data_IF_802612888148
#
_entry.id   IF_802612888148
#
_cell.length_a   1.000
_cell.length_b   1.000
_cell.length_c   1.000
_cell.angle_alpha   90.00
_cell.angle_beta   90.00
_cell.angle_gamma   90.00
#
_symmetry.space_group_name_H-M   'P 1'
#
loop_
_entity.id
_entity.type
_entity.pdbx_description
1 polymer ?
#
# COMPACT_ATOMS: atom_id res chain seq x y z
N UNK A 1 28.58 8.60 17.26
CA UNK A 1 26.96 9.45 17.73
C UNK A 1 26.19 8.10 18.43
N UNK A 2 26.38 8.46 19.93
CA UNK A 2 25.95 7.79 20.83
C UNK A 2 24.33 7.48 20.23
N UNK A 3 23.74 6.08 20.17
CA UNK A 3 22.51 6.46 19.52
C UNK A 3 21.45 5.91 20.79
N UNK A 4 20.55 6.25 20.82
CA UNK A 4 18.96 5.90 21.44
C UNK A 4 19.34 4.63 22.40
N UNK A 5 19.64 3.88 21.95
CA UNK A 5 19.48 2.72 22.61
C UNK A 5 21.18 2.37 22.90
N UNK A 6 22.28 3.24 22.98
CA UNK A 6 23.53 3.42 24.03
C UNK A 6 24.26 2.69 23.35
N UNK A 7 23.89 2.01 22.49
CA UNK A 7 24.94 1.26 21.24
C UNK A 7 25.85 1.92 19.88
N UNK A 8 27.10 1.73 19.92
CA UNK A 8 27.71 2.04 19.02
C UNK A 8 27.44 1.20 17.37
N UNK A 9 26.70 2.02 16.82
CA UNK A 9 26.43 1.64 15.17
C UNK A 9 27.69 1.17 14.56
N UNK A 10 29.12 1.77 14.96
CA UNK A 10 30.14 1.70 13.95
C UNK A 10 31.30 0.73 14.43
N UNK A 11 30.47 -0.42 15.34
CA UNK A 11 31.26 -1.78 15.90
C UNK A 11 29.49 -2.97 15.14
N UNK A 12 29.23 -2.38 14.33
CA UNK A 12 28.24 -3.46 13.68
C UNK A 12 29.06 -3.75 12.28
N UNK A 13 29.06 -4.93 12.02
CA UNK A 13 29.64 -5.51 11.04
C UNK A 13 28.62 -5.33 9.42
N UNK A 14 27.30 -5.31 9.89
CA UNK A 14 26.23 -4.75 9.01
C UNK A 14 25.68 -3.99 8.66
N UNK A 15 26.83 -3.10 9.20
CA UNK A 15 26.32 -1.42 8.91
C UNK A 15 27.63 -0.55 7.39
N UNK A 16 26.90 0.02 6.69
CA UNK A 16 27.58 0.33 5.42
C UNK A 16 26.93 -0.80 4.37
N UNK A 17 27.21 -2.27 4.31
CA UNK A 17 27.11 -3.29 3.52
C UNK A 17 25.25 -3.60 3.50
N UNK A 18 24.32 -3.68 4.81
CA UNK A 18 23.17 -4.41 4.88
C UNK A 18 22.45 -2.83 5.76
N UNK A 19 22.70 -1.91 6.04
CA UNK A 19 22.19 -1.50 7.78
C UNK A 19 23.26 0.06 7.41
N UNK A 20 22.41 1.03 7.67
CA UNK A 20 22.67 2.71 7.69
C UNK A 20 22.21 2.91 8.45
N UNK A 21 22.52 2.21 9.71
CA UNK A 21 22.39 2.89 11.16
C UNK A 21 21.24 2.57 11.79
N UNK A 22 21.44 2.68 13.45
CA UNK A 22 20.13 2.25 13.82
C UNK A 22 18.98 3.66 14.28
N UNK A 23 17.73 3.33 14.62
CA UNK A 23 17.64 2.63 15.83
C UNK A 23 16.72 1.47 16.32
N UNK A 24 17.53 1.29 17.57
CA UNK A 24 17.31 0.17 18.45
C UNK A 24 17.88 -1.12 18.12
N UNK A 25 18.70 -1.63 17.07
CA UNK A 25 19.21 -2.69 16.47
C UNK A 25 20.32 -3.38 17.26
N UNK A 26 20.11 -3.19 18.73
CA UNK A 26 21.07 -3.41 19.76
C UNK A 26 21.19 -5.10 20.65
N UNK A 27 20.18 -5.86 19.13
CA UNK A 27 20.52 -7.14 19.20
C UNK A 27 21.29 -7.67 18.50
N UNK A 28 21.68 -7.44 17.34
CA UNK A 28 23.10 -7.53 16.48
C UNK A 28 24.49 -6.47 17.11
N UNK A 29 24.49 -5.96 18.18
CA UNK A 29 25.73 -5.45 18.91
C UNK A 29 26.04 -6.03 19.99
N UNK A 30 24.46 -6.93 20.71
CA UNK A 30 25.15 -7.76 22.01
C UNK A 30 26.26 -8.91 21.41
N UNK A 31 27.35 -8.92 22.28
CA UNK A 31 28.61 -9.84 21.75
C UNK A 31 28.27 -10.95 22.80
N UNK A 32 27.84 -11.13 24.22
CA UNK A 32 27.33 -11.83 25.26
C UNK A 32 26.41 -12.04 25.19
N UNK A 33 25.69 -13.17 25.16
CA UNK A 33 24.05 -14.40 25.22
C UNK A 33 22.66 -13.48 24.26
N UNK A 34 22.29 -13.26 23.60
CA UNK A 34 21.56 -13.70 22.98
C UNK A 34 20.76 -14.66 23.16
N UNK A 35 19.71 -14.67 23.38
CA UNK A 35 18.84 -16.14 23.80
C UNK A 35 18.15 -15.90 22.22
N UNK A 36 18.39 -16.55 21.49
CA UNK A 36 17.19 -16.57 20.05
C UNK A 36 16.86 -17.41 19.68
N UNK A 37 16.03 -18.40 20.61
CA UNK A 37 15.06 -19.09 20.92
C UNK A 37 13.64 -18.71 20.50
N UNK A 38 13.48 -17.43 21.38
CA UNK A 38 12.35 -16.39 21.76
C UNK A 38 12.16 -15.43 20.45
N UNK A 39 13.33 -14.98 20.19
CA UNK A 39 13.68 -13.46 19.02
C UNK A 39 12.68 -13.96 17.87
N UNK A 40 11.47 -13.04 17.31
CA UNK A 40 11.00 -13.30 16.19
C UNK A 40 11.69 -12.31 15.29
N UNK A 41 12.97 -11.76 15.15
CA UNK A 41 13.36 -10.71 14.83
C UNK A 41 13.76 -11.64 13.60
N UNK A 42 14.17 -10.60 12.08
CA UNK A 42 14.93 -12.06 11.34
C UNK A 42 16.80 -10.90 11.59
N UNK A 43 17.39 -12.20 11.85
CA UNK A 43 18.88 -11.73 12.56
C UNK A 43 20.15 -12.16 11.12
N UNK A 44 21.01 -11.62 10.93
CA UNK A 44 21.89 -11.95 10.07
C UNK A 44 22.86 -12.92 10.94
N UNK A 45 22.85 -12.87 12.23
CA UNK A 45 23.53 -14.13 12.82
C UNK A 45 22.96 -15.51 12.63
N UNK A 46 22.02 -15.40 12.21
CA UNK A 46 21.38 -16.67 12.15
C UNK A 46 21.23 -17.39 10.51
N UNK A 47 21.71 -18.81 10.47
CA UNK A 47 21.88 -19.17 9.51
C UNK A 47 21.38 -19.12 8.36
N UNK A 48 21.64 -18.85 7.36
CA UNK A 48 20.37 -18.57 6.11
C UNK A 48 19.90 -17.30 5.83
N UNK A 49 20.42 -16.47 6.62
CA UNK A 49 19.85 -14.83 6.34
C UNK A 49 20.49 -13.94 5.54
N UNK A 50 22.24 -14.38 5.54
CA UNK A 50 22.78 -13.77 4.72
C UNK A 50 21.83 -14.01 3.05
N UNK A 51 22.24 -15.90 3.05
CA UNK A 51 21.75 -16.43 1.74
C UNK A 51 20.39 -15.58 1.13
N UNK A 52 19.43 -15.62 2.44
CA UNK A 52 18.16 -14.53 2.45
C UNK A 52 18.38 -13.19 1.46
N UNK A 53 18.87 -12.94 2.14
CA UNK A 53 19.46 -11.35 1.87
C UNK A 53 19.38 -11.15 0.29
N UNK A 54 20.91 -11.76 0.04
CA UNK A 54 21.52 -11.73 -1.24
C UNK A 54 20.66 -12.87 -2.53
N UNK A 55 20.04 -13.51 -1.76
CA UNK A 55 19.61 -14.06 -3.21
C UNK A 55 17.94 -13.82 -3.23
N UNK A 56 17.41 -13.81 -2.18
CA UNK A 56 16.07 -13.80 -1.68
C UNK A 56 15.62 -12.22 -1.80
N UNK A 57 16.42 -11.66 -1.74
CA UNK A 57 15.97 -9.89 -2.05
C UNK A 57 17.04 -9.06 -3.05
N UNK A 58 17.69 -9.75 -3.89
CA UNK A 58 18.15 -9.43 -5.14
C UNK A 58 19.60 -8.41 -4.49
N UNK A 59 20.20 -8.51 -3.70
CA UNK A 59 21.15 -7.95 -3.08
C UNK A 59 21.17 -7.27 -1.87
N UNK A 60 22.48 -7.19 -1.49
CA UNK A 60 22.50 -6.24 -0.58
C UNK A 60 22.56 -4.76 -0.42
N UNK A 61 22.75 -3.95 -0.90
CA UNK A 61 22.66 -2.14 -0.94
C UNK A 61 21.46 -1.78 -1.26
N UNK A 62 21.08 -1.00 -0.72
CA UNK A 62 19.85 0.01 -1.46
C UNK A 62 20.36 0.67 -2.73
N UNK A 63 21.72 0.52 -2.95
CA UNK A 63 22.05 1.03 -4.56
C UNK A 63 21.46 0.28 -5.54
N UNK A 64 21.13 -0.80 -5.67
CA UNK A 64 21.02 -2.01 -6.50
C UNK A 64 19.12 -2.08 -6.84
N UNK A 65 18.18 -0.89 -7.13
CA UNK A 65 17.19 -1.27 -7.74
C UNK A 65 17.56 -1.42 -9.56
N UNK A 66 16.48 -2.31 -10.06
CA UNK A 66 16.40 -3.16 -11.22
C UNK A 66 15.78 -1.62 -12.01
N UNK A 67 16.49 -1.68 -13.15
CA UNK A 67 16.09 -0.20 -14.06
C UNK A 67 14.67 -0.76 -14.89
N UNK A 68 13.72 -0.67 -14.51
CA UNK A 68 12.59 -1.54 -15.06
C UNK A 68 11.63 -0.10 -15.23
N UNK A 69 11.13 0.09 -16.60
CA UNK A 69 10.09 1.33 -16.80
C UNK A 69 8.61 0.70 -16.48
N UNK A 70 7.82 1.32 -16.06
CA UNK A 70 6.41 0.53 -15.59
C UNK A 70 5.91 0.77 -17.14
N UNK A 71 4.51 -0.12 -17.28
CA UNK A 71 3.80 0.08 -18.45
C UNK A 71 2.58 1.55 -17.96
N UNK A 72 2.44 2.48 -18.41
CA UNK A 72 1.64 3.52 -18.58
C UNK A 72 -0.10 3.16 -17.66
N UNK A 73 -0.08 3.88 -16.62
CA UNK A 73 -1.70 3.89 -16.19
C UNK A 73 -2.51 5.02 -16.44
N UNK A 74 -3.41 4.73 -17.39
CA UNK A 74 -4.48 6.13 -17.14
C UNK A 74 -5.80 5.63 -16.97
N UNK A 75 -6.70 7.22 -17.00
CA UNK A 75 -7.66 6.87 -16.69
C UNK A 75 -8.26 6.52 -15.20
N UNK A 76 -7.18 6.38 -14.04
CA UNK A 76 -7.23 6.05 -12.88
C UNK A 76 -8.60 7.94 -12.09
N UNK A 77 -9.30 7.58 -11.61
CA UNK A 77 -10.31 8.21 -11.07
C UNK A 77 -9.79 9.55 -9.66
N UNK A 78 -10.40 9.81 -9.28
CA UNK A 78 -9.75 10.69 -7.74
C UNK A 78 -10.30 9.78 -6.49
N UNK A 79 -11.45 9.03 -6.85
CA UNK A 79 -11.71 8.22 -5.81
C UNK A 79 -11.56 6.74 -6.31
N UNK A 80 -10.84 5.87 -5.47
CA UNK A 80 -10.68 4.45 -6.03
C UNK A 80 -11.80 3.80 -4.69
N UNK A 81 -12.91 3.18 -5.37
CA UNK A 81 -13.48 2.69 -3.98
C UNK A 81 -13.07 1.30 -3.98
N UNK A 82 -12.38 0.68 -2.66
CA UNK A 82 -12.14 -0.58 -2.36
C UNK A 82 -13.20 -1.67 -1.57
N UNK A 83 -13.70 -2.25 -2.30
CA UNK A 83 -14.84 -3.32 -1.84
C UNK A 83 -14.34 -4.85 -1.58
N UNK A 84 -14.73 -5.05 -0.42
CA UNK A 84 -14.90 -6.28 0.81
C UNK A 84 -15.13 -7.60 0.29
N UNK A 85 -16.17 -7.48 -0.61
CA UNK A 85 -16.68 -8.80 -1.17
C UNK A 85 -17.13 -8.61 -2.62
N UNK A 86 -17.84 -9.48 -3.36
CA UNK A 86 -18.39 -10.02 -4.51
C UNK A 86 -19.70 -8.79 -4.44
N UNK A 87 -20.30 -8.37 -5.89
CA UNK A 87 -21.76 -8.20 -6.06
C UNK A 87 -22.96 -9.08 -5.94
N UNK A 88 -23.69 -8.79 -5.86
CA UNK A 88 -25.11 -9.97 -5.38
C UNK A 88 -25.37 -9.62 -7.13
N UNK A 89 -25.67 -8.41 -7.45
CA UNK A 89 -25.95 -7.80 -8.95
C UNK A 89 -25.15 -6.81 -9.25
N UNK A 90 -25.03 -7.04 -10.22
CA UNK A 90 -23.99 -6.74 -11.89
C UNK A 90 -24.54 -5.10 -11.35
N UNK A 91 -23.51 -4.44 -11.38
CA UNK A 91 -23.81 -2.28 -11.50
C UNK A 91 -24.02 -2.38 -13.06
N UNK A 92 -25.16 -1.46 -13.03
CA UNK A 92 -25.30 -0.14 -13.52
C UNK A 92 -24.04 -0.04 -15.15
N UNK A 93 -24.18 -0.27 -15.97
CA UNK A 93 -23.07 0.51 -17.27
C UNK A 93 -23.23 2.00 -16.39
N UNK A 94 -21.43 2.24 -16.60
CA UNK A 94 -21.07 3.73 -15.96
C UNK A 94 -21.40 3.85 -14.29
N UNK A 95 -22.16 3.14 -13.84
CA UNK A 95 -22.17 3.45 -12.53
C UNK A 95 -21.04 2.66 -11.07
N UNK A 96 -20.22 2.14 -12.13
CA UNK A 96 -18.95 1.57 -11.11
C UNK A 96 -17.87 1.45 -11.80
N UNK A 97 -16.79 2.40 -12.86
CA UNK A 97 -15.72 2.51 -14.03
C UNK A 97 -15.05 2.32 -13.03
N UNK A 98 -14.57 2.05 -11.45
CA UNK A 98 -13.40 1.83 -11.36
C UNK A 98 -14.03 1.31 -9.58
N UNK A 99 -13.06 -0.25 -9.42
CA UNK A 99 -13.13 -0.82 -7.77
C UNK A 99 -11.61 -1.63 -7.81
N UNK A 100 -11.27 -1.55 -6.11
CA UNK A 100 -10.44 -1.98 -5.51
C UNK A 100 -10.79 -3.07 -5.17
N UNK A 101 -10.39 -4.34 -5.10
CA UNK A 101 -10.45 -5.44 -4.36
C UNK A 101 -9.49 -6.03 -3.34
N UNK A 102 -9.58 -5.78 -2.03
CA UNK A 102 -8.84 -6.34 -0.82
C UNK A 102 -8.33 -7.86 -1.20
N UNK A 103 -7.08 -8.16 -1.19
CA UNK A 103 -6.54 -9.30 -1.89
C UNK A 103 -6.80 -10.46 -0.81
N UNK A 104 -7.08 -10.32 0.62
CA UNK A 104 -7.58 -11.32 1.16
C UNK A 104 -9.05 -12.21 1.34
N UNK A 105 -9.97 -11.22 0.60
CA UNK A 105 -11.06 -11.65 -1.03
C UNK A 105 -10.68 -12.57 -1.74
N UNK A 106 -9.49 -12.68 -2.70
CA UNK A 106 -9.04 -13.56 -3.93
C UNK A 106 -8.32 -14.64 -3.65
N UNK A 107 -7.13 -14.46 -2.37
CA UNK A 107 -6.46 -15.57 -2.10
C UNK A 107 -7.03 -16.23 -0.92
N UNK A 108 -6.65 -17.00 -0.55
CA UNK A 108 -6.15 -18.08 0.41
C UNK A 108 -5.93 -16.82 1.98
N UNK A 109 -6.53 -18.15 3.38
CA UNK A 109 -6.37 -16.86 4.13
C UNK A 109 -5.06 -16.93 4.74
N UNK A 110 -4.10 -17.86 4.40
CA UNK A 110 -2.80 -18.14 4.22
C UNK A 110 -2.41 -17.36 3.11
N UNK A 111 -2.75 -16.77 2.30
CA UNK A 111 -2.01 -16.24 0.77
C UNK A 111 -1.11 -16.95 -0.28
N UNK A 112 -1.46 -18.08 0.26
CA UNK A 112 -0.34 -19.11 -0.49
C UNK A 112 -1.46 -19.60 -1.92
N UNK A 113 -2.52 -19.63 -2.35
CA UNK A 113 -3.30 -19.78 -3.06
C UNK A 113 -4.51 -19.24 -3.00
N UNK A 114 -5.73 -19.56 -4.12
CA UNK A 114 -6.85 -18.91 -4.49
C UNK A 114 -7.89 -19.29 -3.50
N UNK A 115 -9.05 -18.19 -3.07
CA UNK A 115 -9.66 -19.19 -2.63
C UNK A 115 -10.70 -19.95 -3.74
N UNK A 116 -12.19 -20.75 -3.04
CA UNK A 116 -12.37 -21.59 -3.97
C UNK A 116 -13.67 -20.72 -4.64
N UNK A 117 -14.25 -19.58 -4.14
CA UNK A 117 -14.97 -19.18 -5.38
C UNK A 117 -14.14 -18.18 -6.55
N UNK A 118 -12.60 -17.82 -6.10
CA UNK A 118 -12.11 -17.66 -7.20
C UNK A 118 -11.08 -18.60 -8.06
N UNK A 119 -11.18 -19.78 -7.53
CA UNK A 119 -10.63 -20.82 -8.34
C UNK A 119 -11.63 -21.45 -9.32
N UNK A 120 -12.95 -20.75 -8.88
CA UNK A 120 -13.62 -21.49 -10.02
C UNK A 120 -13.69 -20.91 -11.36
N UNK A 121 -13.28 -19.33 -11.24
CA UNK A 121 -13.42 -18.52 -12.25
C UNK A 121 -11.94 -18.12 -12.43
N UNK A 122 -11.03 -18.84 -12.40
CA UNK A 122 -9.45 -18.39 -12.80
C UNK A 122 -9.61 -17.92 -14.20
N UNK A 123 -9.01 -16.56 -13.80
CA UNK A 123 -8.51 -16.09 -15.23
C UNK A 123 -9.61 -14.74 -15.64
N UNK A 124 -11.25 -15.06 -15.11
CA UNK A 124 -12.06 -13.43 -15.42
C UNK A 124 -12.37 -13.04 -14.14
N UNK A 125 -11.92 -12.19 -13.92
CA UNK A 125 -12.05 -11.39 -12.37
C UNK A 125 -13.36 -10.58 -12.75
N UNK A 126 -13.68 -10.56 -13.80
CA UNK A 126 -15.39 -10.13 -13.78
C UNK A 126 -15.94 -10.69 -13.71
N UNK A 127 -16.51 -11.80 -13.93
CA UNK A 127 -17.29 -12.96 -13.60
C UNK A 127 -17.08 -13.49 -12.06
N UNK A 128 -15.84 -13.44 -11.53
CA UNK A 128 -15.35 -13.69 -10.28
C UNK A 128 -16.41 -12.48 -9.26
N UNK A 129 -16.19 -11.25 -9.78
CA UNK A 129 -16.88 -9.99 -9.23
C UNK A 129 -18.16 -9.43 -9.20
N UNK A 130 -18.50 -9.70 -10.41
CA UNK A 130 -20.13 -9.83 -10.78
C UNK A 130 -20.06 -7.99 -11.35
N UNK A 131 -19.17 -7.80 -12.37
CA UNK A 131 -19.22 -6.81 -13.03
C UNK A 131 -19.20 -6.99 -14.41
N UNK A 132 -19.74 -5.80 -14.87
CA UNK A 132 -19.80 -5.72 -16.39
C UNK A 132 -18.20 -5.87 -17.09
N UNK A 133 -17.69 -5.44 -18.25
CA UNK A 133 -16.72 -6.19 -18.83
C UNK A 133 -15.91 -4.73 -18.63
N UNK A 134 -16.18 -3.72 -18.68
CA UNK A 134 -15.93 -2.02 -18.45
C UNK A 134 -15.61 -1.68 -17.83
N UNK A 135 -15.85 -2.12 -15.99
CA UNK A 135 -15.68 -2.25 -15.15
C UNK A 135 -13.79 -2.01 -15.18
N UNK A 136 -13.31 -1.47 -14.46
CA UNK A 136 -11.67 -1.78 -14.07
C UNK A 136 -11.49 -2.38 -12.68
N UNK A 137 -10.48 -3.09 -12.51
CA UNK A 137 -10.61 -3.52 -11.60
C UNK A 137 -9.14 -4.08 -11.03
N UNK A 138 -8.77 -3.07 -9.62
CA UNK A 138 -7.44 -3.41 -8.76
C UNK A 138 -7.43 -4.01 -7.87
N UNK A 139 -6.40 -4.78 -7.76
CA UNK A 139 -6.38 -5.27 -5.88
C UNK A 139 -5.35 -4.66 -4.99
N UNK A 140 -5.37 -5.03 -3.67
CA UNK A 140 -4.93 -4.05 -2.85
C UNK A 140 -4.20 -4.92 -1.60
N UNK A 141 -2.94 -5.14 -1.35
CA UNK A 141 -2.77 -5.95 -0.28
C UNK A 141 -2.45 -5.37 1.52
N UNK A 142 -3.34 -4.43 1.50
CA UNK A 142 -3.70 -4.11 3.11
C UNK A 142 -4.31 -4.93 3.63
N UNK A 143 -3.31 -5.84 4.40
CA UNK A 143 -3.73 -7.07 5.11
C UNK A 143 -2.69 -7.68 6.21
N UNK A 144 -2.93 -8.49 7.09
CA UNK A 144 -2.06 -9.24 7.83
C UNK A 144 -0.87 -9.61 7.48
N UNK A 145 0.23 -9.28 8.14
CA UNK A 145 1.43 -9.51 7.90
C UNK A 145 1.71 -11.47 7.34
N UNK A 146 0.70 -12.08 8.36
CA UNK A 146 1.11 -14.07 8.46
C UNK A 146 0.33 -14.04 6.59
N UNK A 147 -0.44 -12.95 5.63
CA UNK A 147 -1.26 -13.48 4.96
C UNK A 147 0.14 -12.98 3.68
N UNK A 148 0.61 -12.24 4.17
CA UNK A 148 1.78 -11.40 3.23
C UNK A 148 2.78 -12.33 3.14
N UNK A 149 3.03 -13.22 4.18
CA UNK A 149 4.39 -14.23 4.39
C UNK A 149 3.66 -15.56 3.50
N UNK A 150 2.53 -16.23 3.21
CA UNK A 150 2.88 -16.89 2.35
C UNK A 150 2.21 -16.89 1.04
N UNK A 151 2.10 -15.15 0.52
CA UNK A 151 2.26 -14.71 -0.51
C UNK A 151 3.72 -14.92 -0.95
N UNK A 152 4.24 -14.23 -0.07
CA UNK A 152 5.72 -13.45 -0.46
C UNK A 152 6.45 -15.09 -1.11
N UNK A 153 6.50 -16.74 0.55
CA UNK A 153 6.73 -17.82 0.00
C UNK A 153 6.10 -18.10 -2.08
N UNK A 154 5.20 -18.05 -2.46
CA UNK A 154 4.38 -18.33 -3.53
C UNK A 154 4.07 -17.43 -4.21
N UNK A 155 5.19 -16.42 -4.65
CA UNK A 155 4.53 -14.94 -5.37
C UNK A 155 4.78 -15.79 -6.88
N UNK A 156 5.81 -16.47 -7.04
CA UNK A 156 5.81 -17.12 -8.68
C UNK A 156 4.83 -17.39 -9.01
N UNK A 157 4.19 -17.98 -8.07
CA UNK A 157 2.69 -18.79 -8.45
C UNK A 157 1.67 -18.06 -8.85
N UNK A 158 1.20 -16.61 -8.03
CA UNK A 158 0.64 -15.33 -7.25
C UNK A 158 0.43 -14.98 -8.51
N UNK A 159 1.54 -14.38 -9.16
CA UNK A 159 1.88 -13.68 -10.35
C UNK A 159 0.88 -13.44 -11.74
N UNK A 160 0.90 -15.10 -11.95
CA UNK A 160 -0.38 -15.57 -12.74
C UNK A 160 -1.91 -15.33 -12.64
N UNK A 161 -2.04 -15.13 -11.50
CA UNK A 161 -3.62 -14.74 -11.26
C UNK A 161 -3.58 -13.39 -10.97
N UNK A 162 -2.50 -12.61 -10.71
CA UNK A 162 -2.61 -10.88 -10.71
C UNK A 162 -2.45 -10.59 -11.91
N UNK A 163 -2.35 -11.20 -13.01
CA UNK A 163 -2.03 -10.62 -14.43
C UNK A 163 -3.79 -10.31 -14.73
N UNK A 164 -4.56 -10.88 -14.31
CA UNK A 164 -5.92 -10.32 -14.59
C UNK A 164 -6.81 -9.26 -14.29
N UNK A 165 -5.98 -8.56 -13.65
CA UNK A 165 -6.14 -7.37 -12.97
C UNK A 165 -5.65 -5.79 -13.71
N UNK A 166 -6.53 -4.73 -13.88
CA UNK A 166 -6.17 -3.88 -14.32
C UNK A 166 -5.20 -3.03 -14.17
N UNK A 167 -4.65 -3.05 -12.65
CA UNK A 167 -3.98 -2.19 -11.01
C UNK A 167 -3.60 -3.17 -10.61
N UNK A 168 -2.23 -3.14 -9.80
CA UNK A 168 -1.70 -4.17 -8.66
C UNK A 168 -1.18 -3.28 -7.97
N UNK A 169 -1.80 -3.02 -6.69
CA UNK A 169 -0.88 -2.80 -5.66
C UNK A 169 0.07 -3.39 -4.95
N UNK A 170 1.30 -2.87 -4.94
CA UNK A 170 2.34 -4.22 -4.83
C UNK A 170 2.28 -4.24 -3.02
N UNK A 171 2.26 -5.68 -2.50
CA UNK A 171 2.25 -5.49 -1.03
C UNK A 171 3.13 -4.88 -0.56
N UNK A 172 2.59 -4.58 0.52
CA UNK A 172 3.53 -3.31 1.43
C UNK A 172 3.99 -3.90 2.88
N UNK A 173 4.83 -4.63 3.34
CA UNK A 173 5.56 -5.03 4.52
C UNK A 173 5.28 -4.22 5.37
N UNK A 174 4.72 -4.38 6.70
CA UNK A 174 5.10 -3.63 7.76
C UNK A 174 6.02 -2.94 8.26
N UNK A 175 6.27 -2.05 8.73
CA UNK A 175 7.60 -1.50 8.75
C UNK A 175 7.26 -0.19 10.58
N UNK A 176 7.34 -1.74 11.93
CA UNK A 176 6.84 -1.56 12.72
C UNK A 176 7.89 -0.34 13.64
N UNK A 177 7.52 0.50 13.59
CA UNK A 177 8.21 1.86 14.87
C UNK A 177 9.23 1.22 15.91
N UNK A 178 9.18 0.29 16.33
CA UNK A 178 9.51 -0.89 17.53
C UNK A 178 10.65 -1.48 17.07
N UNK A 179 10.24 -1.81 15.72
CA UNK A 179 11.30 -3.18 15.38
C UNK A 179 12.46 -2.49 15.35
N UNK A 180 13.64 -3.27 14.87
CA UNK A 180 15.01 -3.07 14.60
C UNK A 180 15.00 -2.13 13.51
N UNK A 181 16.14 -1.08 12.74
CA UNK A 181 15.94 -1.16 11.47
C UNK A 181 16.65 -1.86 10.31
N UNK A 182 17.29 -3.06 11.07
CA UNK A 182 17.74 -4.14 10.25
C UNK A 182 16.25 -4.81 9.66
N UNK A 183 15.29 -5.05 10.56
CA UNK A 183 13.51 -5.54 10.10
C UNK A 183 13.16 -4.17 9.22
N UNK A 184 13.31 -3.42 9.18
CA UNK A 184 12.72 -2.11 8.56
C UNK A 184 13.03 -2.44 6.99
N UNK A 185 14.54 -2.15 6.83
CA UNK A 185 15.37 -2.51 5.63
C UNK A 185 14.96 -3.88 4.86
N UNK A 186 14.85 -4.85 5.37
CA UNK A 186 14.31 -6.33 5.08
C UNK A 186 12.90 -6.30 4.28
N UNK A 187 12.33 -5.20 5.19
CA UNK A 187 10.55 -5.82 4.76
C UNK A 187 10.25 -4.06 3.93
N UNK A 188 11.35 -2.95 3.55
CA UNK A 188 11.33 -2.00 2.32
C UNK A 188 11.45 -2.94 1.47
N UNK A 189 12.97 -3.56 1.36
CA UNK A 189 13.19 -4.39 0.15
C UNK A 189 12.17 -5.94 -0.47
N UNK A 190 11.66 -6.27 0.68
CA UNK A 190 10.99 -6.92 -0.02
C UNK A 190 9.32 -6.46 -0.74
N UNK A 191 9.14 -4.92 -0.06
CA UNK A 191 8.05 -4.49 -1.02
C UNK A 191 8.77 -3.98 -2.15
N UNK A 192 9.74 -3.19 -2.34
CA UNK A 192 10.42 -3.35 -3.44
C UNK A 192 10.66 -4.83 -4.85
N UNK A 193 11.53 -5.27 -3.82
CA UNK A 193 11.31 -7.17 -5.15
C UNK A 193 9.96 -7.42 -5.35
N UNK A 194 9.10 -6.82 -4.57
CA UNK A 194 7.60 -7.82 -5.06
C UNK A 194 7.15 -7.12 -6.60
N UNK A 195 7.07 -5.71 -6.20
CA UNK A 195 6.96 -4.93 -7.68
C UNK A 195 7.83 -5.00 -8.68
N UNK A 196 8.99 -5.30 -8.68
CA UNK A 196 10.01 -5.38 -9.68
C UNK A 196 10.05 -7.03 -10.21
N UNK A 197 9.52 -7.83 -9.26
CA UNK A 197 8.74 -8.93 -9.93
C UNK A 197 7.67 -9.07 -10.75
N UNK A 198 6.50 -8.27 -10.69
CA UNK A 198 5.45 -7.58 -11.03
C UNK A 198 5.19 -7.38 -12.26
N UNK A 199 6.18 -6.29 -11.99
CA UNK A 199 6.86 -5.73 -13.71
C UNK A 199 7.61 -6.91 -14.58
N UNK A 200 8.40 -7.50 -14.23
CA UNK A 200 8.70 -8.43 -14.71
C UNK A 200 8.02 -9.47 -15.64
N UNK A 201 6.98 -9.93 -14.75
CA UNK A 201 5.70 -10.93 -15.21
C UNK A 201 4.81 -10.06 -16.33
N UNK A 202 4.99 -8.83 -16.14
CA UNK A 202 4.15 -7.85 -17.07
C UNK A 202 2.79 -7.55 -16.36
N UNK A 203 3.10 -7.37 -15.33
CA UNK A 203 1.74 -6.75 -14.53
C UNK A 203 1.78 -5.36 -14.31
N UNK A 204 0.81 -4.89 -14.39
CA UNK A 204 0.55 -2.94 -14.43
C UNK A 204 0.42 -2.92 -12.99
N UNK A 205 2.22 -2.85 -11.61
CA UNK A 205 2.01 -2.65 -10.50
C UNK A 205 1.94 -1.23 -10.22
N UNK A 206 1.69 -1.07 -9.44
CA UNK A 206 1.52 0.19 -8.40
C UNK A 206 2.55 0.13 -7.41
N UNK A 207 3.93 0.41 -7.02
CA UNK A 207 4.25 0.25 -5.61
C UNK A 207 3.79 1.08 -4.72
N UNK A 208 3.84 0.04 -3.70
CA UNK A 208 2.94 1.35 -2.49
C UNK A 208 4.47 1.05 -1.60
N UNK A 209 4.51 2.62 -1.36
CA UNK A 209 5.83 3.47 -0.47
C UNK A 209 5.86 2.43 0.91
N UNK A 210 6.67 2.12 1.12
CA UNK A 210 6.98 2.14 2.57
C UNK A 210 8.22 2.43 2.96
N UNK A 211 8.12 2.90 4.50
CA UNK A 211 9.43 3.95 4.96
C UNK A 211 9.56 3.87 6.62
N UNK A 212 10.90 4.47 7.27
CA UNK A 212 10.89 4.46 8.85
C UNK A 212 11.34 5.47 8.36
N UNK A 213 12.40 6.23 8.01
CA UNK A 213 13.07 7.12 7.96
C UNK A 213 12.81 7.90 6.49
N UNK A 214 13.31 9.25 6.81
CA UNK A 214 14.01 9.78 5.68
C UNK A 214 14.79 9.83 4.70
N UNK A 215 15.86 9.12 5.04
CA UNK A 215 16.42 8.09 3.52
C UNK A 215 15.83 7.24 2.98
N UNK A 216 14.84 6.88 3.75
CA UNK A 216 14.34 5.65 2.62
C UNK A 216 13.07 6.44 1.86
N UNK A 217 12.66 7.60 2.36
CA UNK A 217 12.12 8.47 1.18
C UNK A 217 12.83 9.14 0.06
N UNK A 218 14.12 9.24 0.38
CA UNK A 218 14.99 9.79 -0.19
C UNK A 218 15.54 8.83 -2.09
N UNK A 219 15.58 7.38 -0.98
CA UNK A 219 15.58 6.22 -1.72
C UNK A 219 14.54 6.21 -2.85
N UNK A 220 13.38 6.15 -1.93
CA UNK A 220 11.89 5.78 -3.25
C UNK A 220 12.26 7.18 -4.11
N UNK A 221 12.01 8.62 -3.86
CA UNK A 221 12.48 9.67 -4.86
C UNK A 221 13.27 9.31 -5.79
N UNK A 222 14.52 8.78 -5.43
CA UNK A 222 15.97 9.00 -6.73
C UNK A 222 15.04 7.49 -7.63
N UNK A 223 14.13 6.18 -6.71
CA UNK A 223 13.83 5.08 -7.57
C UNK A 223 12.54 5.53 -8.65
N UNK A 224 12.04 6.15 -7.87
CA UNK A 224 10.73 6.86 -8.78
C UNK A 224 11.07 7.57 -10.36
N UNK A 225 12.16 8.41 -9.78
CA UNK A 225 12.57 9.53 -10.52
C UNK A 225 13.82 8.55 -11.97
N UNK A 226 14.40 7.49 -11.45
CA UNK A 226 15.38 6.90 -12.63
C UNK A 226 14.32 6.24 -13.26
N UNK A 227 13.19 5.58 -12.66
CA UNK A 227 12.40 4.68 -13.36
C UNK A 227 11.33 4.98 -14.19
N UNK A 228 10.90 6.49 -14.32
CA UNK A 228 10.12 6.90 -14.67
C UNK A 228 8.85 6.56 -14.53
N UNK A 229 8.66 6.21 -13.01
CA UNK A 229 7.42 5.66 -12.36
C UNK A 229 6.51 6.51 -12.52
N UNK A 230 4.64 6.65 -12.79
CA UNK A 230 4.31 7.58 -12.88
C UNK A 230 3.28 7.75 -11.98
N UNK A 231 2.78 6.27 -11.64
CA UNK A 231 1.93 6.34 -10.27
C UNK A 231 2.22 5.69 -9.02
N UNK A 232 2.22 6.22 -7.51
CA UNK A 232 2.73 5.40 -6.66
C UNK A 232 2.04 5.23 -5.43
N UNK A 233 1.60 4.41 -4.40
CA UNK A 233 0.92 4.36 -3.52
C UNK A 233 1.32 5.00 -2.23
N UNK A 234 0.44 5.20 -1.35
CA UNK A 234 1.14 5.27 0.11
C UNK A 234 -0.03 5.32 1.10
N UNK A 235 0.10 4.94 2.31
CA UNK A 235 -0.90 4.18 3.13
C UNK A 235 -0.69 4.99 4.44
N UNK A 236 -1.87 5.85 4.61
CA UNK A 236 -1.97 6.90 6.13
C UNK A 236 -2.78 6.00 6.97
N UNK A 237 -2.69 4.19 6.95
CA UNK A 237 -3.10 3.71 7.94
C UNK A 237 -2.33 3.43 8.82
N UNK A 238 -2.86 2.85 10.19
CA UNK A 238 -2.11 2.64 11.01
C UNK A 238 -2.53 1.13 11.75
N UNK A 239 -1.70 0.34 11.75
CA UNK A 239 -1.91 -0.77 12.77
C UNK A 239 -1.52 -0.84 13.89
N UNK A 240 -2.73 -0.03 14.42
CA UNK A 240 -2.62 -0.23 16.08
C UNK A 240 -3.94 -0.28 16.70
N UNK A 241 -4.69 -0.71 17.74
CA UNK A 241 -5.13 0.11 18.48
C UNK A 241 -5.21 1.08 19.54
N UNK A 242 -5.41 1.99 19.99
CA UNK A 242 -5.41 2.93 20.92
C UNK A 242 -5.08 4.48 20.60
N UNK A 243 -5.04 4.95 22.27
CA UNK A 243 -4.90 7.12 21.47
C UNK A 243 -3.19 7.36 20.39
N UNK A 244 -2.25 6.10 20.29
CA UNK A 244 -1.78 6.27 19.24
C UNK A 244 -2.19 6.51 17.79
N UNK A 245 -3.36 6.27 17.29
CA UNK A 245 -4.27 6.39 16.06
C UNK A 245 -4.33 8.06 15.68
N UNK A 246 -4.62 9.12 17.01
CA UNK A 246 -5.23 10.09 17.01
C UNK A 246 -4.10 11.21 16.52
N UNK A 247 -3.11 11.23 15.97
CA UNK A 247 -1.87 11.72 15.55
C UNK A 247 -1.14 11.46 14.51
N UNK A 248 -0.89 9.90 14.57
CA UNK A 248 0.00 9.36 13.36
C UNK A 248 -0.15 9.68 11.94
N UNK A 249 -1.24 9.50 11.46
CA UNK A 249 -1.69 10.24 10.11
C UNK A 249 -1.33 11.72 9.82
N UNK A 250 -0.72 12.40 10.85
CA UNK A 250 0.14 13.65 10.37
C UNK A 250 1.07 13.24 10.14
N UNK A 251 2.45 12.56 10.88
CA UNK A 251 3.12 12.12 10.79
C UNK A 251 3.68 11.26 9.33
N UNK A 252 2.20 10.48 9.48
CA UNK A 252 2.63 9.71 7.71
C UNK A 252 2.19 10.79 6.52
N UNK A 253 1.16 11.51 6.98
CA UNK A 253 1.34 12.65 5.65
C UNK A 253 2.29 13.70 5.46
N UNK A 254 3.39 13.84 6.61
CA UNK A 254 4.79 14.95 6.33
C UNK A 254 5.47 13.98 5.40
N UNK A 255 5.53 12.45 6.16
CA UNK A 255 6.57 11.79 4.74
C UNK A 255 5.87 11.70 3.75
N UNK A 256 4.64 11.71 3.17
CA UNK A 256 4.34 11.82 2.20
C UNK A 256 4.65 12.73 1.08
N UNK A 257 4.67 14.34 1.85
CA UNK A 257 4.91 15.28 1.28
C UNK A 257 6.15 15.64 1.04
N UNK A 258 7.06 15.34 2.23
CA UNK A 258 8.68 15.12 1.97
C UNK A 258 8.88 14.46 0.71
N UNK A 259 8.19 13.26 0.41
CA UNK A 259 8.41 12.54 -0.39
C UNK A 259 8.15 13.41 -2.15
N UNK A 260 6.57 14.10 -1.77
CA UNK A 260 5.95 14.43 -3.14
C UNK A 260 7.00 15.83 -3.41
N UNK A 261 7.64 16.33 -2.39
CA UNK A 261 8.13 17.24 -2.91
C UNK A 261 9.87 17.25 -3.37
N UNK A 262 9.95 15.85 -3.92
CA UNK A 262 11.73 15.11 -4.34
C UNK A 262 10.85 14.39 -5.76
N UNK A 263 9.73 14.50 -5.69
CA UNK A 263 9.69 13.22 -7.06
C UNK A 263 9.01 13.88 -8.65
N UNK A 264 8.86 13.39 -9.65
CA UNK A 264 8.71 14.65 -10.56
C UNK A 264 7.16 15.22 -10.02
N UNK A 265 6.67 16.42 -10.42
CA UNK A 265 5.06 17.00 -10.05
C UNK A 265 4.07 16.19 -11.24
N UNK A 266 4.66 15.16 -12.10
CA UNK A 266 3.49 14.73 -12.97
C UNK A 266 3.35 13.45 -12.47
N UNK A 267 3.58 12.55 -11.03
CA UNK A 267 3.50 11.22 -10.73
C UNK A 267 2.43 11.83 -9.92
N UNK A 268 1.45 11.13 -10.09
CA UNK A 268 0.37 10.90 -9.20
C UNK A 268 0.60 9.70 -8.20
N UNK A 269 -0.08 10.31 -6.50
CA UNK A 269 0.36 10.01 -5.80
C UNK A 269 -1.35 9.04 -5.01
N UNK A 270 -1.30 7.77 -4.93
CA UNK A 270 -2.53 7.60 -4.83
C UNK A 270 -2.62 7.22 -3.25
N UNK A 271 -3.68 8.45 -2.12
CA UNK A 271 -3.45 7.82 -0.75
C UNK A 271 -4.58 6.77 0.09
N UNK A 272 -4.00 5.82 0.39
CA UNK A 272 -4.66 5.03 0.80
C UNK A 272 -4.94 5.39 2.69
N UNK A 273 -6.45 4.93 2.53
CA UNK A 273 -7.03 4.90 3.79
C UNK A 273 -7.30 6.40 4.69
N UNK A 274 -7.61 7.52 3.86
CA UNK A 274 -7.98 9.11 3.61
C UNK A 274 -9.49 8.74 3.39
N UNK A 275 -10.62 8.91 4.30
CA UNK A 275 -11.82 9.27 3.66
C UNK A 275 -12.91 10.42 4.23
N UNK A 276 -11.98 10.44 5.34
CA UNK A 276 -12.70 12.12 5.69
C UNK A 276 -12.48 13.29 5.21
N UNK A 277 -13.43 13.96 4.24
CA UNK A 277 -13.61 15.23 4.18
C UNK A 277 -12.56 16.47 4.23
N UNK A 278 -12.32 16.23 5.75
CA UNK A 278 -11.39 17.26 6.50
C UNK A 278 -10.10 16.79 5.95
N UNK A 279 -9.49 15.51 6.15
CA UNK A 279 -8.37 15.00 5.98
C UNK A 279 -8.38 15.06 4.49
N UNK A 280 -8.57 14.59 3.39
CA UNK A 280 -9.05 14.76 2.16
C UNK A 280 -8.38 16.01 1.55
N UNK A 281 -9.30 17.74 2.41
CA UNK A 281 -8.95 18.76 2.02
C UNK A 281 -7.56 19.24 2.11
N UNK A 282 -6.97 18.70 3.29
CA UNK A 282 -5.69 18.64 3.84
C UNK A 282 -4.39 18.61 3.48
N UNK A 283 -5.28 16.93 2.56
CA UNK A 283 -4.48 16.14 1.56
C UNK A 283 -3.79 16.76 0.09
N UNK A 284 -4.94 17.36 -0.46
CA UNK A 284 -5.06 17.99 -1.87
C UNK A 284 -4.50 19.55 -1.57
N UNK A 285 -4.83 20.26 -0.33
CA UNK A 285 -3.86 21.63 -0.19
C UNK A 285 -2.70 21.08 -0.48
N UNK A 286 -2.34 20.37 0.75
CA UNK A 286 -0.46 19.99 1.00
C UNK A 286 0.16 19.40 -0.43
N UNK A 287 -0.22 18.80 -0.78
CA UNK A 287 0.18 17.89 -1.56
C UNK A 287 0.02 18.32 -3.06
N UNK A 288 -1.72 18.41 -3.55
CA UNK A 288 -2.14 19.00 -4.83
C UNK A 288 -2.03 20.32 -5.28
N UNK A 289 -1.75 21.11 -4.64
CA UNK A 289 -2.11 22.65 -5.22
C UNK A 289 -0.62 22.78 -6.12
N UNK A 290 0.10 21.95 -6.06
CA UNK A 290 1.01 21.98 -7.27
C UNK A 290 0.64 21.63 -8.62
N UNK A 291 -0.52 21.23 -8.68
CA UNK A 291 -0.74 20.34 -10.29
C UNK A 291 -1.16 19.14 -9.85
N UNK A 292 -0.44 18.56 -8.71
CA UNK A 292 -0.03 17.31 -8.69
C UNK A 292 -1.56 16.45 -8.81
N UNK A 293 -1.67 15.47 -9.35
CA UNK A 293 -3.01 14.62 -9.59
C UNK A 293 -2.74 13.58 -7.99
N UNK A 294 -3.42 13.40 -7.52
CA UNK A 294 -4.25 12.73 -6.25
C UNK A 294 -4.99 11.92 -6.18
N UNK A 295 -4.93 10.44 -6.43
CA UNK A 295 -6.52 9.96 -5.72
C UNK A 295 -6.64 9.10 -4.53
N UNK A 296 -7.97 9.05 -4.22
CA UNK A 296 -8.17 8.27 -2.61
C UNK A 296 -8.65 7.05 -2.72
N UNK A 297 -7.83 5.97 -1.96
CA UNK A 297 -8.14 5.08 -2.13
C UNK A 297 -8.54 4.33 -0.46
N UNK A 298 -9.77 4.34 -0.14
CA UNK A 298 -10.64 3.62 1.27
C UNK A 298 -11.73 2.47 0.86
N UNK A 299 -12.08 1.58 1.90
CA UNK A 299 -13.25 1.14 1.83
C UNK A 299 -14.21 1.78 2.52
N UNK A 300 -14.69 2.87 2.83
CA UNK A 300 -15.61 3.58 3.52
C UNK A 300 -17.23 3.57 2.90
N UNK A 301 -17.07 3.29 1.47
CA UNK A 301 -17.85 3.31 0.86
C UNK A 301 -18.51 1.85 0.99
N UNK A 302 -18.15 0.84 1.09
CA UNK A 302 -18.33 -0.99 1.36
C UNK A 302 -18.67 -0.40 2.81
N UNK A 303 -18.11 0.13 4.17
CA UNK A 303 -18.36 0.05 4.87
C UNK A 303 -19.29 0.71 5.08
N UNK A 304 -19.58 1.76 5.17
CA UNK A 304 -21.31 2.11 4.88
C UNK A 304 -22.17 1.58 4.72
N UNK A 305 -22.21 1.08 3.10
CA UNK A 305 -23.25 0.16 3.20
C UNK A 305 -23.61 -0.84 3.67
N UNK A 306 -22.82 -1.73 4.22
CA UNK A 306 -22.82 -2.77 5.29
C UNK A 306 -23.31 -2.57 6.44
N UNK A 307 -23.81 -1.10 6.98
CA UNK A 307 -24.46 -0.95 7.76
C UNK A 307 -25.56 -0.29 7.50
N UNK A 308 -25.96 -0.01 6.34
CA UNK A 308 -26.91 0.52 6.08
C UNK A 308 -27.22 2.11 5.72
N UNK A 309 -26.32 2.66 5.62
CA UNK A 309 -25.36 3.85 5.89
C UNK A 309 -25.21 4.47 4.42
N UNK A 310 -25.40 5.63 3.85
CA UNK A 310 -24.95 6.67 2.83
C UNK A 310 -24.23 8.02 3.67
N UNK A 311 -23.06 7.75 2.81
CA UNK A 311 -22.07 9.10 3.18
C UNK A 311 -22.41 10.37 2.68
N UNK A 312 -22.68 11.44 2.92
CA UNK A 312 -23.18 12.73 2.88
C UNK A 312 -21.96 13.65 2.65
N UNK A 313 -22.20 14.69 1.66
CA UNK A 313 -20.84 16.07 1.67
C UNK A 313 -20.45 16.64 2.89
N UNK A 314 -21.59 16.48 3.66
CA UNK A 314 -21.76 16.93 5.16
C UNK A 314 -21.04 16.39 6.05
N UNK A 315 -20.44 14.90 5.92
CA UNK A 315 -19.75 14.24 6.60
C UNK A 315 -20.73 13.54 7.64
N UNK A 316 -22.23 13.58 7.19
CA UNK A 316 -23.76 13.23 8.13
C UNK A 316 -23.59 11.84 7.48
N UNK A 317 -24.15 10.83 8.44
CA UNK A 317 -24.88 10.05 7.58
C UNK A 317 -26.20 9.92 7.96
N UNK A 318 -26.78 8.85 6.89
CA UNK A 318 -28.28 8.56 6.94
C UNK A 318 -28.40 6.97 6.54
N UNK A 319 -29.46 6.34 7.01
CA UNK A 319 -29.70 5.82 7.39
C UNK A 319 -31.12 5.65 6.20
N UNK A 320 -31.17 4.39 4.90
CA UNK A 320 -32.33 4.44 3.63
C UNK A 320 -32.96 3.09 4.35
N UNK A 321 -34.27 2.95 3.84
CA UNK A 321 -34.66 1.75 4.50
C UNK A 321 -35.00 1.12 2.92
N UNK A 322 -34.99 0.11 2.33
CA UNK A 322 -35.45 -0.63 1.37
C UNK A 322 -34.22 -0.80 0.39
N UNK A 323 -33.50 -0.60 0.13
CA UNK A 323 -31.87 -0.49 -0.55
C UNK A 323 -31.10 -1.24 -0.37
N UNK A 324 -30.93 -2.51 -1.12
CA UNK A 324 -29.85 -3.26 -0.60
C UNK A 324 -28.41 -3.17 -0.86
N UNK A 325 -27.65 -3.49 -0.14
CA UNK A 325 -26.01 -3.55 -0.30
C UNK A 325 -24.98 -2.83 -1.32
N UNK A 326 -25.46 -3.64 -1.93
CA UNK A 326 -24.72 -3.18 -3.21
C UNK A 326 -24.99 -1.76 -4.06
N UNK A 327 -26.89 -1.44 -4.20
CA UNK A 327 -26.82 -0.14 -3.88
C UNK A 327 -26.64 1.21 -3.45
N UNK A 328 -26.28 0.82 -2.14
CA UNK A 328 -25.85 1.48 -1.13
C UNK A 328 -24.35 1.71 -1.36
N UNK A 329 -23.63 0.77 -1.68
CA UNK A 329 -22.45 0.90 -2.07
C UNK A 329 -22.22 1.99 -3.23
N UNK A 330 -22.32 1.70 -4.19
CA UNK A 330 -22.87 2.56 -6.00
C UNK A 330 -23.19 3.78 -5.16
N UNK A 331 -24.66 4.15 -4.47
CA UNK A 331 -24.77 5.58 -3.98
C UNK A 331 -22.87 6.16 -2.73
N UNK A 332 -22.75 5.29 -2.06
CA UNK A 332 -21.91 5.86 -1.42
C UNK A 332 -20.57 5.98 -2.69
N UNK A 333 -20.58 5.32 -3.65
CA UNK A 333 -19.16 5.70 -4.38
C UNK A 333 -19.25 6.99 -5.09
N UNK A 334 -20.67 7.34 -5.61
CA UNK A 334 -21.18 8.43 -6.05
C UNK A 334 -20.62 9.70 -5.29
N UNK A 335 -21.41 9.89 -4.00
CA UNK A 335 -21.03 10.81 -2.96
C UNK A 335 -19.41 10.94 -2.45
N UNK A 336 -19.15 9.74 -2.17
CA UNK A 336 -17.23 10.42 -1.91
C UNK A 336 -16.59 11.07 -3.54
N UNK A 337 -17.12 10.42 -4.87
CA UNK A 337 -16.34 10.69 -6.20
C UNK A 337 -16.79 12.21 -5.88
N UNK A 338 -18.01 12.70 -5.34
CA UNK A 338 -18.55 14.10 -5.47
C UNK A 338 -17.97 15.26 -4.84
N UNK A 339 -17.83 14.80 -3.40
CA UNK A 339 -17.38 15.10 -2.47
C UNK A 339 -15.88 15.47 -2.87
N UNK A 340 -14.99 14.41 -2.67
CA UNK A 340 -13.58 14.74 -3.16
C UNK A 340 -13.62 15.82 -4.82
N UNK A 341 -14.08 15.85 -5.83
CA UNK A 341 -14.12 16.38 -6.66
C UNK A 341 -14.50 17.96 -6.06
N UNK A 342 -15.17 18.21 -5.74
CA UNK A 342 -15.65 19.68 -5.16
C UNK A 342 -14.56 20.21 -3.85
N UNK A 343 -14.28 19.75 -3.08
CA UNK A 343 -12.97 19.52 -2.58
C UNK A 343 -11.67 20.04 -2.84
N UNK A 344 -11.55 19.21 -4.73
CA UNK A 344 -10.71 19.63 -5.34
C UNK A 344 -10.51 20.90 -6.05
N UNK A 345 -12.04 20.95 -6.58
CA UNK A 345 -12.65 22.76 -6.73
C UNK A 345 -11.99 23.56 -6.39
N UNK A 346 -12.66 23.53 -5.19
CA UNK A 346 -12.30 24.52 -3.90
C UNK A 346 -11.11 24.65 -3.49
N UNK A 347 -9.99 23.62 -3.44
CA UNK A 347 -8.36 24.03 -3.08
C UNK A 347 -7.73 24.42 -3.98
N UNK A 348 -8.23 24.67 -5.35
CA UNK A 348 -8.06 24.79 -6.97
C UNK A 348 -8.03 26.56 -6.72
N UNK A 349 -9.18 26.37 -6.36
CA UNK A 349 -9.64 28.16 -6.54
C UNK A 349 -9.13 29.24 -5.47
N UNK A 350 -8.67 28.68 -3.72
CA UNK A 350 -7.71 29.08 -3.26
C UNK A 350 -6.00 29.48 -3.65
N UNK A 351 -5.64 28.71 -4.18
CA UNK A 351 -4.25 28.67 -4.62
C UNK A 351 -3.65 29.96 -5.66
#
# INVERSE_FOLDING_TARGET
MISACRFDCGQCQELGVYCDGCPGCGVVLRKVSCDCSTCGYICPRRPGTKAFMKVGLAGSSFKEGRSIVPAGIDGLPIYLPAAGDRFKKTPDAGALPWVVVNGARFFSSTGSGLRPSALAVVGDIKRWLNTLPETRVGIHFYVQDRFLEGLWKNRACSYKYLKQFDIVFSPNFSVYEDSPRYEHLINIRRCIRLYEEMLEFGIKAIPDVAWYQRKDLDWWADYITKNSIQVVAASTQTVGTGLHTLGSWKGYLAGIRYLAERIPGDVRIIIVGVSSPKKARVVLREIGSGGRDISFMNSQAFMKARKGKTFRADGRKEFVEGIDFDAFFLLNVSEFTKCYMDIKGEVTEDA
#
